data_IF_656278864151
#
_entry.id   IF_656278864151
#
_cell.length_a   1.000
_cell.length_b   1.000
_cell.length_c   1.000
_cell.angle_alpha   90.00
_cell.angle_beta   90.00
_cell.angle_gamma   90.00
#
_symmetry.space_group_name_H-M   'P 1'
#
loop_
_entity.id
_entity.type
_entity.pdbx_description
1 polymer ?
#
# COMPACT_ATOMS: atom_id res chain seq x y z
N UNK A 1 -0.17 18.89 -9.61
CA UNK A 1 0.27 17.42 -8.57
C UNK A 1 1.66 18.34 -8.22
N UNK A 2 1.41 18.55 -6.48
CA UNK A 2 2.52 19.65 -5.30
C UNK A 2 3.11 17.56 -4.84
N UNK A 3 4.22 17.76 -4.88
CA UNK A 3 5.48 16.62 -4.37
C UNK A 3 5.47 17.04 -2.77
N UNK A 4 4.75 16.31 -1.79
CA UNK A 4 5.18 16.54 -0.35
C UNK A 4 6.67 15.74 -0.35
N UNK A 5 6.36 14.58 -0.81
CA UNK A 5 7.85 13.81 0.43
C UNK A 5 9.23 13.77 -1.07
N UNK A 6 9.77 13.96 -0.08
CA UNK A 6 11.76 14.43 -0.97
C UNK A 6 11.87 12.95 -1.18
N UNK A 7 13.04 12.59 -2.31
CA UNK A 7 13.75 11.51 -2.20
C UNK A 7 14.62 10.85 -0.73
N UNK A 8 14.28 9.87 -0.43
CA UNK A 8 14.59 9.16 0.78
C UNK A 8 13.70 9.25 1.79
N UNK A 9 12.73 9.98 1.80
CA UNK A 9 11.86 10.50 2.93
C UNK A 9 10.90 9.12 2.93
N UNK A 10 10.29 8.86 3.75
CA UNK A 10 9.89 7.66 4.60
C UNK A 10 8.17 8.27 4.82
N UNK A 11 7.47 7.14 4.15
CA UNK A 11 5.55 6.98 4.19
C UNK A 11 5.35 5.93 5.13
N UNK A 12 4.44 6.43 5.75
CA UNK A 12 4.48 5.88 7.12
C UNK A 12 2.49 5.14 6.67
N UNK A 13 1.83 4.22 5.55
CA UNK A 13 0.54 4.07 5.14
C UNK A 13 0.28 2.39 5.71
N UNK A 14 -0.94 3.19 5.91
CA UNK A 14 -1.87 1.66 6.75
C UNK A 14 -2.70 1.73 5.16
N UNK A 15 -3.19 0.40 4.23
CA UNK A 15 -4.41 0.50 3.86
C UNK A 15 -4.76 -0.91 4.06
N UNK A 16 -6.13 -1.49 3.50
CA UNK A 16 -6.41 -2.91 4.15
C UNK A 16 -6.24 -3.44 2.55
N UNK A 17 -5.81 -4.54 3.01
CA UNK A 17 -5.19 -5.07 2.17
C UNK A 17 -5.53 -6.83 1.69
N UNK A 18 -6.20 -7.52 0.27
CA UNK A 18 -6.76 -8.35 0.12
C UNK A 18 -5.99 -9.32 -0.35
N UNK A 19 -6.78 -10.46 -0.95
CA UNK A 19 -6.01 -11.65 -1.84
C UNK A 19 -6.22 -10.78 -3.60
N UNK A 20 -7.25 -10.01 -3.78
CA UNK A 20 -7.64 -9.82 -4.85
C UNK A 20 -8.18 -8.23 -4.56
N UNK A 21 -8.04 -7.55 -5.98
CA UNK A 21 -8.47 -5.95 -5.72
C UNK A 21 -10.13 -5.80 -5.77
N UNK A 22 -10.79 -4.66 -4.60
CA UNK A 22 -12.00 -5.46 -4.61
C UNK A 22 -12.41 -3.95 -3.88
N UNK A 23 -13.67 -3.58 -4.29
CA UNK A 23 -13.89 -1.97 -3.62
C UNK A 23 -15.30 -2.41 -3.44
N UNK A 24 -15.33 -2.41 -1.78
CA UNK A 24 -16.43 -2.08 -0.90
C UNK A 24 -17.15 -1.37 -0.67
N UNK A 25 -18.23 -1.46 -0.39
CA UNK A 25 -19.70 -0.56 -0.29
C UNK A 25 -18.81 0.43 1.07
N UNK A 26 -19.02 1.76 0.51
CA UNK A 26 -18.89 3.02 1.30
C UNK A 26 -17.17 3.33 0.61
N UNK A 27 -16.66 2.92 -0.54
CA UNK A 27 -15.89 3.35 -0.92
C UNK A 27 -14.18 2.66 -0.75
N UNK A 28 -14.20 1.81 0.69
CA UNK A 28 -13.11 0.96 0.79
C UNK A 28 -12.52 0.67 -0.19
N UNK A 29 -11.42 1.51 -0.58
CA UNK A 29 -10.23 0.08 -1.56
C UNK A 29 -9.56 -0.87 -0.96
N UNK A 30 -9.80 -1.94 -1.28
CA UNK A 30 -8.83 -2.85 -1.08
C UNK A 30 -7.94 -3.57 -1.50
N UNK A 31 -6.27 -3.41 -1.20
CA UNK A 31 -5.70 -3.45 -2.40
C UNK A 31 -5.21 -4.87 -2.41
N UNK A 32 -5.26 -5.60 -3.94
CA UNK A 32 -5.31 -7.08 -4.25
C UNK A 32 -3.85 -6.63 -4.78
N UNK A 33 -3.26 -7.78 -5.74
CA UNK A 33 -2.31 -8.16 -6.43
C UNK A 33 -2.20 -7.16 -7.22
N UNK A 34 -3.25 -6.74 -7.95
CA UNK A 34 -2.86 -5.46 -9.21
C UNK A 34 -2.42 -3.75 -8.60
N UNK A 35 -3.61 -3.71 -7.50
CA UNK A 35 -3.33 -2.29 -6.84
C UNK A 35 -2.30 -2.05 -6.25
N UNK A 36 -1.80 -3.17 -5.30
CA UNK A 36 -1.13 -2.69 -3.90
C UNK A 36 0.61 -2.55 -4.90
N UNK A 37 0.85 -3.25 -5.91
CA UNK A 37 1.69 -2.93 -6.27
C UNK A 37 2.35 -1.99 -7.05
N UNK A 38 1.41 -1.21 -7.64
CA UNK A 38 1.05 0.08 -8.39
C UNK A 38 1.23 1.14 -7.07
N UNK A 39 0.85 0.94 -6.49
CA UNK A 39 0.87 2.11 -4.67
C UNK A 39 2.13 2.37 -4.45
N UNK A 40 3.04 0.83 -4.55
CA UNK A 40 4.42 1.20 -4.23
C UNK A 40 5.44 1.49 -5.19
N UNK A 41 5.36 1.33 -6.66
CA UNK A 41 6.01 1.03 -7.61
C UNK A 41 7.00 2.26 -7.56
N UNK A 42 7.15 3.23 -7.03
CA UNK A 42 8.45 4.41 -6.82
C UNK A 42 8.51 4.50 -5.11
N UNK A 43 8.51 3.35 -4.49
CA UNK A 43 8.95 3.32 -3.16
C UNK A 43 9.74 1.53 -2.84
N UNK A 44 10.67 1.86 -1.67
CA UNK A 44 11.58 0.71 -1.83
C UNK A 44 10.52 0.32 0.02
N UNK A 45 10.17 -0.62 -0.39
CA UNK A 45 9.46 -1.42 1.23
C UNK A 45 10.75 -1.60 2.02
N UNK A 46 10.62 -0.61 3.18
CA UNK A 46 11.53 -0.80 4.42
C UNK A 46 10.86 -1.88 5.90
N UNK A 47 9.68 -2.02 5.96
CA UNK A 47 9.32 -2.81 6.95
C UNK A 47 7.97 -2.80 6.43
N UNK A 48 7.26 -3.88 6.80
CA UNK A 48 5.41 -4.42 7.46
C UNK A 48 5.56 -4.95 8.58
N UNK A 49 4.41 -4.23 9.10
CA UNK A 49 4.10 -3.89 10.84
C UNK A 49 2.61 -4.73 10.93
N UNK A 50 2.20 -5.87 11.06
CA UNK A 50 1.16 -6.02 10.99
C UNK A 50 0.62 -8.12 10.94
N UNK A 51 -0.37 -8.31 11.34
CA UNK A 51 -0.40 -9.87 10.68
C UNK A 51 -0.82 -10.24 9.35
N UNK A 52 -0.20 -11.43 9.26
CA UNK A 52 -0.05 -11.78 7.79
C UNK A 52 -1.28 -11.64 7.25
N UNK A 53 -1.44 -11.47 5.39
CA UNK A 53 -2.74 -11.60 4.97
C UNK A 53 -3.40 -12.84 4.92
N UNK A 54 -5.28 -13.05 5.95
CA UNK A 54 -5.34 -14.30 5.95
C UNK A 54 -5.67 -14.90 4.36
N UNK A 55 -5.62 -15.94 4.15
CA UNK A 55 -6.17 -16.42 3.23
C UNK A 55 -7.44 -16.80 2.38
N UNK A 56 -8.01 -16.70 3.58
CA UNK A 56 -9.15 -17.46 3.57
C UNK A 56 -10.32 -15.89 2.94
N UNK A 57 -11.11 -16.99 1.80
CA UNK A 57 -12.05 -16.61 1.23
C UNK A 57 -13.17 -15.26 1.74
N UNK A 58 -13.45 -15.31 3.12
CA UNK A 58 -14.18 -15.12 3.92
C UNK A 58 -13.43 -13.73 4.92
N UNK A 59 -12.06 -14.08 4.84
CA UNK A 59 -11.43 -12.65 6.19
C UNK A 59 -11.82 -11.34 5.59
N UNK A 60 -11.98 -10.81 6.84
CA UNK A 60 -12.26 -9.22 6.58
C UNK A 60 -11.07 -8.47 5.93
N UNK A 61 -10.76 -7.95 5.14
CA UNK A 61 -9.45 -7.36 5.05
C UNK A 61 -8.32 -7.03 5.99
N UNK A 62 -7.74 -7.47 6.00
CA UNK A 62 -6.17 -6.83 6.88
C UNK A 62 -5.70 -5.80 7.03
N UNK A 63 -5.50 -4.76 7.54
CA UNK A 63 -4.44 -3.22 7.81
C UNK A 63 -3.46 -3.80 8.20
N UNK A 64 -2.84 -3.70 7.14
CA UNK A 64 -0.71 -3.84 7.44
C UNK A 64 -1.01 -2.26 7.72
N UNK A 65 0.70 -2.25 8.33
CA UNK A 65 1.08 -0.64 8.41
C UNK A 65 2.54 -0.86 7.67
N UNK A 66 2.89 -0.40 6.32
CA UNK A 66 3.96 -0.67 5.49
C UNK A 66 4.64 0.93 5.89
N UNK A 67 6.15 0.74 6.16
CA UNK A 67 7.25 1.89 5.90
C UNK A 67 7.78 1.82 4.59
N UNK A 68 7.30 3.04 3.92
CA UNK A 68 8.05 2.93 2.45
C UNK A 68 9.40 4.48 2.15
N UNK A 69 10.28 3.72 1.69
CA UNK A 69 10.87 4.97 1.15
C UNK A 69 11.16 5.55 -0.09
N UNK A 70 10.81 6.44 -0.35
CA UNK A 70 10.51 7.19 -1.78
C UNK A 70 11.85 6.68 -2.99
N UNK A 71 12.02 6.65 -3.60
CA UNK A 71 13.31 6.11 -4.16
C UNK A 71 14.01 7.67 -5.16
N UNK A 72 12.50 8.02 -6.15
CA UNK A 72 12.75 9.45 -6.97
C UNK A 72 12.29 10.39 -6.75
N UNK A 73 11.49 10.44 -5.76
CA UNK A 73 11.23 11.84 -5.36
C UNK A 73 9.80 11.88 -6.24
N UNK A 74 10.03 12.98 -6.59
CA UNK A 74 8.61 13.74 -7.34
C UNK A 74 8.86 13.27 -8.67
N UNK A 75 9.78 12.83 -9.80
CA UNK A 75 10.02 12.62 -11.01
C UNK A 75 8.64 11.48 -11.48
N UNK A 76 8.17 12.19 -12.47
CA UNK A 76 6.91 10.84 -13.21
C UNK A 76 8.18 9.71 -13.80
N UNK A 77 8.36 9.37 -14.00
CA UNK A 77 8.48 8.12 -15.01
C UNK A 77 7.32 8.19 -15.95
#
# INVERSE_FOLDING_TARGET
ITCILKPGGFLFLSVPLNVQDLIQFNLHRLYGSIRLPLLYRNFHVVEMLGTAMERTRGSTAAQQFVVLQNKVGCKSS
#
